data_IF_003971987754
#
_entry.id   IF_003971987754
#
_cell.length_a   1.000
_cell.length_b   1.000
_cell.length_c   1.000
_cell.angle_alpha   90.00
_cell.angle_beta   90.00
_cell.angle_gamma   90.00
#
_symmetry.space_group_name_H-M   'P 1'
#
loop_
_entity.id
_entity.type
_entity.pdbx_description
1 polymer ?
#
# COMPACT_ATOMS: atom_id res chain seq x y z
N UNK A 1 -19.39 24.40 9.80
CA UNK A 1 -19.31 23.00 9.61
C UNK A 1 -19.97 22.26 10.71
N UNK A 2 -20.82 21.08 10.02
CA UNK A 2 -21.63 20.88 11.30
C UNK A 2 -20.61 19.19 11.58
N UNK A 3 -20.97 19.10 12.53
CA UNK A 3 -20.54 17.50 13.45
C UNK A 3 -20.79 16.49 12.37
N UNK A 4 -20.37 15.36 11.72
CA UNK A 4 -21.03 14.43 11.66
C UNK A 4 -21.54 14.18 12.00
N UNK A 5 -21.85 13.89 13.00
CA UNK A 5 -23.09 12.89 14.11
C UNK A 5 -24.49 14.04 13.64
N UNK A 6 -24.75 14.83 13.65
CA UNK A 6 -25.69 15.51 13.49
C UNK A 6 -26.63 16.02 12.44
N UNK A 7 -25.50 15.63 11.00
CA UNK A 7 -25.78 15.34 9.66
C UNK A 7 -26.47 14.13 9.70
N UNK A 8 -25.97 12.67 10.47
CA UNK A 8 -26.56 11.51 10.43
C UNK A 8 -27.70 11.14 11.10
N UNK A 9 -27.78 12.28 12.23
CA UNK A 9 -28.93 11.79 12.84
C UNK A 9 -30.38 12.83 11.76
N UNK A 10 -30.17 14.07 11.29
CA UNK A 10 -31.05 14.81 10.24
C UNK A 10 -31.45 13.57 9.15
N UNK A 11 -30.57 13.14 8.58
CA UNK A 11 -30.64 12.38 7.69
C UNK A 11 -31.66 10.97 7.58
N UNK A 12 -31.11 10.31 8.79
CA UNK A 12 -32.33 9.41 9.82
C UNK A 12 -33.25 9.53 9.93
N UNK A 13 -33.42 11.09 10.32
CA UNK A 13 -35.32 11.89 10.62
C UNK A 13 -35.58 11.44 9.62
N UNK A 14 -35.06 11.93 8.28
CA UNK A 14 -35.54 12.58 6.90
C UNK A 14 -36.35 10.61 6.28
N UNK A 15 -35.53 10.29 6.53
CA UNK A 15 -35.46 8.52 6.10
C UNK A 15 -36.59 8.21 6.60
N UNK A 16 -36.56 8.37 8.18
CA UNK A 16 -37.92 8.19 9.21
C UNK A 16 -39.07 8.84 8.75
N UNK A 17 -39.24 9.57 8.17
CA UNK A 17 -40.54 10.57 7.69
C UNK A 17 -40.73 9.90 6.81
N UNK A 18 -39.97 9.40 5.41
CA UNK A 18 -40.10 9.38 4.06
C UNK A 18 -40.57 7.71 4.57
N UNK A 19 -40.41 7.02 5.00
CA UNK A 19 -41.11 5.59 5.39
C UNK A 19 -41.71 5.70 6.28
N UNK A 20 -42.25 6.68 7.22
CA UNK A 20 -43.72 6.90 7.77
C UNK A 20 -44.57 7.35 6.86
N UNK A 21 -44.07 8.44 5.87
CA UNK A 21 -45.05 8.95 5.12
C UNK A 21 -45.75 7.81 3.67
N UNK A 22 -44.63 6.75 4.03
CA UNK A 22 -44.96 5.90 2.93
C UNK A 22 -46.10 4.99 3.46
N UNK A 23 -45.95 4.80 4.57
CA UNK A 23 -46.69 3.81 5.93
C UNK A 23 -48.46 4.26 6.18
N UNK A 24 -48.13 5.61 6.03
CA UNK A 24 -49.60 6.12 6.11
C UNK A 24 -49.85 6.74 4.86
N UNK A 25 -49.42 6.74 3.65
CA UNK A 25 -49.91 6.63 2.34
C UNK A 25 -50.29 5.18 2.24
N UNK A 26 -49.91 4.16 2.56
CA UNK A 26 -50.38 2.79 2.54
C UNK A 26 -51.50 2.28 3.38
N UNK A 27 -51.50 2.93 4.72
CA UNK A 27 -52.82 2.82 5.62
C UNK A 27 -53.51 3.88 4.88
N UNK A 28 -54.06 4.69 4.46
CA UNK A 28 -54.63 5.43 4.10
C UNK A 28 -55.14 4.89 2.51
N UNK A 29 -54.53 4.38 1.28
CA UNK A 29 -54.47 3.15 0.72
C UNK A 29 -55.79 2.11 1.02
N UNK A 30 -56.36 1.92 2.35
CA UNK A 30 -57.11 0.98 2.60
C UNK A 30 -58.62 1.59 2.85
N UNK A 31 -58.54 3.07 2.90
CA UNK A 31 -59.89 2.99 3.05
C UNK A 31 -60.03 3.75 1.45
N UNK A 32 -61.01 3.06 0.99
CA UNK A 32 -61.92 3.37 -0.10
C UNK A 32 -61.15 3.72 -1.65
N UNK A 33 -61.77 3.29 -2.77
CA UNK A 33 -62.25 3.76 -3.67
C UNK A 33 -61.33 4.11 -5.25
N UNK A 34 -60.27 4.69 -5.22
CA UNK A 34 -59.42 5.17 -6.00
C UNK A 34 -58.68 4.20 -6.72
N UNK A 35 -58.39 4.38 -7.86
CA UNK A 35 -58.14 3.87 -9.23
C UNK A 35 -56.26 3.57 -8.98
N UNK A 36 -56.27 2.17 -9.54
CA UNK A 36 -54.98 1.55 -9.68
C UNK A 36 -53.17 2.59 -10.62
N UNK A 37 -53.86 3.76 -11.20
CA UNK A 37 -52.65 4.16 -11.90
C UNK A 37 -51.67 5.29 -11.00
N UNK A 38 -52.28 5.99 -10.66
CA UNK A 38 -51.72 7.08 -8.94
C UNK A 38 -50.74 6.23 -8.17
N UNK A 39 -51.62 5.30 -7.89
CA UNK A 39 -50.99 4.11 -6.64
C UNK A 39 -49.74 3.36 -7.39
N UNK A 40 -49.57 3.27 -8.16
CA UNK A 40 -48.47 2.62 -9.07
C UNK A 40 -47.20 3.69 -8.59
N UNK A 41 -47.82 4.89 -9.32
CA UNK A 41 -46.70 5.95 -9.63
C UNK A 41 -46.10 6.42 -8.08
N UNK A 42 -46.97 6.18 -6.93
CA UNK A 42 -46.60 6.78 -5.64
C UNK A 42 -45.40 5.59 -4.78
N UNK A 43 -45.84 4.17 -5.08
CA UNK A 43 -45.19 3.10 -4.92
C UNK A 43 -43.50 3.16 -5.42
N UNK A 44 -43.76 3.56 -6.89
CA UNK A 44 -42.70 3.62 -7.71
C UNK A 44 -41.88 4.89 -7.00
N UNK A 45 -42.49 5.91 -6.83
CA UNK A 45 -41.67 7.23 -6.64
C UNK A 45 -40.69 6.94 -4.97
N UNK A 46 -41.67 6.79 -4.26
CA UNK A 46 -40.81 5.87 -2.89
C UNK A 46 -39.88 5.32 -2.43
N UNK A 47 -39.93 3.64 -3.21
CA UNK A 47 -39.05 2.87 -3.69
C UNK A 47 -37.47 3.06 -4.45
N UNK A 48 -38.03 4.65 -5.28
CA UNK A 48 -37.35 5.01 -5.82
C UNK A 48 -36.15 5.98 -4.63
N UNK A 49 -37.01 6.76 -4.14
CA UNK A 49 -36.19 7.47 -3.13
C UNK A 49 -35.63 6.50 -1.91
N UNK A 50 -36.07 5.51 -1.45
CA UNK A 50 -35.64 4.24 -0.48
C UNK A 50 -34.15 3.93 -1.20
N UNK A 51 -34.28 3.43 -2.85
CA UNK A 51 -33.10 2.78 -3.51
C UNK A 51 -32.20 4.30 -3.66
N UNK A 52 -31.95 5.35 -3.96
CA UNK A 52 -31.16 6.32 -4.14
C UNK A 52 -30.39 6.75 -2.71
N UNK A 53 -31.42 6.91 -1.69
CA UNK A 53 -30.86 7.33 0.09
C UNK A 53 -29.91 5.77 0.49
N UNK A 54 -30.40 4.58 -0.15
CA UNK A 54 -29.88 3.28 0.57
C UNK A 54 -28.04 3.21 -0.37
N UNK A 55 -28.52 3.60 -1.63
CA UNK A 55 -27.18 4.01 -2.47
C UNK A 55 -26.40 5.23 -1.97
N UNK A 56 -26.90 6.50 -1.04
CA UNK A 56 -26.30 7.47 -0.78
C UNK A 56 -25.49 6.84 0.73
N UNK A 57 -26.52 6.16 1.51
CA UNK A 57 -25.59 5.95 2.54
C UNK A 57 -24.09 4.74 2.08
N UNK A 58 -24.53 3.60 1.33
CA UNK A 58 -23.69 2.98 0.80
C UNK A 58 -22.24 3.58 0.18
N UNK A 59 -22.32 4.40 -0.36
CA UNK A 59 -21.61 5.73 -0.78
C UNK A 59 -20.97 5.99 0.14
N UNK A 60 -21.15 6.93 0.65
CA UNK A 60 -20.68 7.47 2.16
C UNK A 60 -19.93 6.93 3.15
N UNK A 61 -21.09 5.69 3.49
CA UNK A 61 -20.47 4.63 5.06
C UNK A 61 -19.50 3.82 4.57
N UNK A 62 -19.34 3.26 3.42
CA UNK A 62 -18.53 2.20 2.47
C UNK A 62 -17.00 2.93 2.11
N UNK A 63 -15.90 2.33 2.42
CA UNK A 63 -14.72 2.55 1.32
C UNK A 63 -14.38 1.51 0.61
N UNK A 64 -13.69 2.07 -0.80
CA UNK A 64 -13.50 0.55 -1.45
C UNK A 64 -11.80 0.84 -1.23
N UNK A 65 -11.67 -0.47 -0.66
CA UNK A 65 -10.17 -0.83 -0.48
C UNK A 65 -9.63 -1.79 -1.85
N UNK A 66 -8.68 -0.76 -2.32
CA UNK A 66 -7.64 -1.78 -3.12
C UNK A 66 -6.91 -3.07 -3.12
N UNK A 67 -7.02 -3.90 -3.72
CA UNK A 67 -6.11 -5.37 -3.49
C UNK A 67 -4.45 -4.31 -3.11
N UNK A 68 -3.61 -5.15 -2.92
CA UNK A 68 -2.81 -4.85 -2.07
C UNK A 68 -2.60 -3.51 -1.38
N UNK A 69 -3.88 -3.63 -0.33
CA UNK A 69 -3.83 -2.59 0.73
C UNK A 69 -3.28 -3.30 2.07
N UNK A 70 -3.14 -2.83 3.09
CA UNK A 70 -2.89 -3.36 4.58
C UNK A 70 -3.16 -3.00 5.30
N UNK A 71 -4.25 -3.31 6.49
CA UNK A 71 -4.41 -2.44 7.71
C UNK A 71 -3.50 -2.46 8.62
N UNK A 72 -3.45 -1.49 9.32
CA UNK A 72 -2.57 -1.66 10.21
C UNK A 72 -3.74 -0.74 11.66
N UNK A 73 -3.39 -1.29 12.67
CA UNK A 73 -3.80 -0.53 14.02
C UNK A 73 -2.76 0.56 14.35
N UNK A 74 -3.57 1.37 15.37
CA UNK A 74 -2.51 2.58 15.77
C UNK A 74 -1.22 2.14 15.92
N UNK A 75 -1.10 1.20 16.46
CA UNK A 75 0.65 0.85 16.69
C UNK A 75 1.45 0.00 16.00
N UNK A 76 1.10 -0.10 14.20
CA UNK A 76 1.13 -0.49 12.97
C UNK A 76 1.46 -1.67 12.80
N UNK A 77 0.82 -2.41 14.03
CA UNK A 77 0.46 -3.76 13.55
C UNK A 77 -0.34 -4.27 12.30
N UNK A 78 -0.19 -5.33 11.72
CA UNK A 78 -0.86 -5.67 10.56
C UNK A 78 -1.88 -6.32 11.11
N UNK A 79 -3.31 -5.73 10.41
CA UNK A 79 -5.00 -6.35 11.48
C UNK A 79 -5.26 -7.13 10.03
N UNK A 80 -5.18 -7.15 8.55
CA UNK A 80 -5.90 -7.36 7.95
C UNK A 80 -5.17 -6.98 6.39
N UNK A 81 -5.11 -7.99 5.16
CA UNK A 81 -4.86 -7.92 4.04
C UNK A 81 -5.48 -8.07 3.03
N UNK A 82 -6.38 -7.14 2.16
CA UNK A 82 -6.70 -6.88 1.04
C UNK A 82 -6.04 -7.53 0.01
N UNK A 83 -6.25 -8.64 -0.59
CA UNK A 83 -5.56 -9.50 -1.79
C UNK A 83 -6.46 -8.81 -2.92
N UNK A 84 -7.62 -8.46 -2.82
CA UNK A 84 -9.14 -8.94 -4.13
C UNK A 84 -9.40 -7.15 -3.37
N UNK A 85 -10.51 -6.34 -4.17
CA UNK A 85 -11.41 -5.43 -4.01
C UNK A 85 -12.27 -5.48 -2.79
N UNK A 86 -12.28 -4.84 -1.54
CA UNK A 86 -13.22 -5.44 -0.97
C UNK A 86 -13.73 -3.92 -0.36
N UNK A 87 -15.46 -3.88 -0.30
CA UNK A 87 -16.17 -2.67 0.36
C UNK A 87 -16.27 -3.13 1.63
N UNK A 88 -15.40 -1.93 2.38
CA UNK A 88 -15.66 -2.09 3.61
C UNK A 88 -16.53 -0.49 4.60
N UNK A 89 -17.12 -1.07 5.60
CA UNK A 89 -17.44 -0.28 6.57
C UNK A 89 -16.72 0.28 7.05
N UNK A 90 -16.39 2.16 6.33
CA UNK A 90 -15.36 3.32 7.09
C UNK A 90 -15.71 3.14 8.75
N UNK A 91 -16.91 3.00 9.80
CA UNK A 91 -17.03 2.81 10.98
C UNK A 91 -16.01 1.66 11.49
N UNK A 92 -16.20 0.83 11.02
CA UNK A 92 -15.22 -0.59 11.44
C UNK A 92 -13.49 -0.55 11.39
N UNK A 93 -13.65 0.93 10.40
CA UNK A 93 -12.15 1.08 10.53
C UNK A 93 -11.38 2.50 11.06
N UNK A 94 -11.94 3.11 11.54
CA UNK A 94 -11.83 4.47 12.07
C UNK A 94 -10.55 4.69 12.59
N UNK A 95 -9.94 4.22 13.81
CA UNK A 95 -8.89 3.70 14.19
C UNK A 95 -7.61 2.84 13.72
N UNK A 96 -7.81 2.58 12.23
CA UNK A 96 -6.79 1.86 11.90
C UNK A 96 -6.52 2.74 10.19
N UNK A 97 -5.33 2.20 9.90
CA UNK A 97 -4.76 3.09 8.90
C UNK A 97 -4.77 2.10 7.89
N UNK A 98 -4.89 2.33 6.39
CA UNK A 98 -5.18 1.60 5.09
C UNK A 98 -3.74 2.30 4.46
N UNK A 99 -2.69 1.44 4.19
CA UNK A 99 -1.84 1.59 3.53
C UNK A 99 -1.75 0.40 2.43
N UNK A 100 -1.04 1.00 0.85
CA UNK A 100 -1.07 0.17 0.13
C UNK A 100 0.62 -0.47 0.13
N UNK A 101 0.52 -1.81 0.15
CA UNK A 101 1.48 -2.50 -0.12
C UNK A 101 1.51 -2.98 -1.31
N UNK A 102 1.33 -2.35 -2.72
CA UNK A 102 1.78 -2.71 -4.07
C UNK A 102 3.40 -3.65 -3.81
N UNK A 103 3.69 -3.75 -4.57
CA UNK A 103 5.12 -4.84 -5.14
C UNK A 103 5.76 -3.31 -5.26
N UNK A 104 6.88 -3.23 -4.40
CA UNK A 104 7.42 -2.28 -4.18
C UNK A 104 8.74 -2.07 -4.49
N UNK A 105 9.01 -1.12 -5.49
CA UNK A 105 10.72 -0.88 -6.70
C UNK A 105 10.89 -0.17 -5.80
N UNK A 106 12.06 -0.43 -5.37
CA UNK A 106 12.97 0.63 -5.39
C UNK A 106 14.67 0.64 -6.21
N UNK A 107 14.35 1.78 -6.77
CA UNK A 107 15.47 2.41 -7.88
C UNK A 107 16.77 3.04 -7.03
N UNK A 108 17.81 2.78 -6.55
CA UNK A 108 18.90 3.53 -6.18
C UNK A 108 20.42 3.42 -6.94
N UNK A 109 20.65 4.50 -6.89
CA UNK A 109 21.53 4.95 -7.70
C UNK A 109 22.92 5.16 -6.43
N UNK A 110 23.90 4.51 -6.38
CA UNK A 110 24.93 4.69 -5.92
C UNK A 110 26.44 4.68 -6.25
N UNK A 111 27.34 5.28 -5.76
CA UNK A 111 28.49 5.82 -6.18
C UNK A 111 30.02 5.62 -5.05
N UNK A 112 30.65 4.85 -5.46
CA UNK A 112 31.88 4.42 -4.79
C UNK A 112 33.54 5.07 -5.29
N UNK A 113 34.16 5.42 -4.93
CA UNK A 113 35.47 5.23 -4.94
C UNK A 113 36.21 4.44 -3.92
N UNK A 114 37.01 3.29 -5.17
CA UNK A 114 37.66 1.75 -4.24
C UNK A 114 39.02 2.53 -4.08
N UNK A 115 38.83 2.02 -2.49
CA UNK A 115 40.44 2.10 -2.31
C UNK A 115 41.31 1.21 -2.93
N UNK A 116 42.10 1.62 -3.54
CA UNK A 116 42.84 0.68 -4.23
C UNK A 116 44.41 0.86 -4.79
N UNK A 117 45.70 0.43 -4.60
CA UNK A 117 46.88 0.95 -5.32
C UNK A 117 47.21 1.23 -6.68
N UNK A 118 46.38 0.55 -7.26
CA UNK A 118 46.44 1.25 -8.35
C UNK A 118 45.88 2.55 -8.61
N UNK A 119 46.27 3.87 -9.10
CA UNK A 119 46.20 4.96 -9.42
C UNK A 119 45.15 5.45 -10.41
N UNK A 120 44.83 4.29 -11.16
CA UNK A 120 43.99 4.40 -12.47
C UNK A 120 42.55 4.38 -12.05
N UNK A 121 42.38 3.77 -10.70
CA UNK A 121 40.78 3.74 -10.54
C UNK A 121 40.03 4.55 -10.13
N UNK A 122 38.94 4.40 -10.86
CA UNK A 122 37.84 5.21 -11.01
C UNK A 122 36.62 5.26 -10.42
N UNK A 123 35.93 6.90 -10.37
CA UNK A 123 34.76 6.39 -9.44
C UNK A 123 33.99 5.32 -10.22
N UNK A 124 33.03 4.57 -9.17
CA UNK A 124 32.38 3.50 -9.54
C UNK A 124 30.87 4.10 -9.45
N UNK A 125 30.19 4.51 -10.42
CA UNK A 125 28.59 5.02 -10.24
C UNK A 125 27.27 3.28 -10.59
N UNK A 126 26.45 2.85 -9.93
CA UNK A 126 26.06 1.97 -10.10
C UNK A 126 24.53 1.81 -9.86
N UNK A 127 23.59 1.36 -10.30
CA UNK A 127 22.29 1.38 -10.18
C UNK A 127 21.51 -0.15 -9.66
N UNK A 128 20.88 0.13 -9.04
CA UNK A 128 20.29 -1.40 -8.00
C UNK A 128 18.83 -1.33 -8.13
N UNK A 129 17.88 -1.78 -8.81
CA UNK A 129 16.70 -2.31 -8.41
C UNK A 129 16.18 -3.13 -7.69
N UNK A 130 15.81 -2.96 -6.69
CA UNK A 130 15.31 -4.10 -5.48
C UNK A 130 13.71 -3.66 -6.16
N UNK A 131 13.03 -5.60 -5.19
CA UNK A 131 11.80 -5.45 -5.41
C UNK A 131 11.21 -6.50 -3.84
N UNK A 132 10.06 -5.77 -3.86
CA UNK A 132 9.69 -6.71 -1.94
C UNK A 132 8.58 -7.73 -3.36
N UNK A 133 8.47 -8.44 -3.41
CA UNK A 133 7.21 -9.39 -4.09
C UNK A 133 6.41 -9.69 -2.94
N UNK A 134 5.24 -8.66 -2.19
CA UNK A 134 4.37 -8.78 -0.99
C UNK A 134 2.98 -9.82 -1.75
N UNK A 135 3.83 -10.85 -1.69
CA UNK A 135 2.88 -11.74 -2.43
C UNK A 135 2.17 -12.70 -1.64
N UNK A 136 2.64 -12.42 -0.36
CA UNK A 136 2.01 -13.24 0.76
C UNK A 136 2.05 -12.58 2.40
N UNK A 137 1.38 -13.01 2.89
CA UNK A 137 0.75 -12.16 4.13
C UNK A 137 2.78 -12.24 5.25
N UNK A 138 3.00 -13.71 5.27
CA UNK A 138 4.44 -13.77 5.74
C UNK A 138 5.61 -13.27 5.00
N UNK A 139 5.79 -12.44 3.93
CA UNK A 139 6.76 -12.17 3.26
C UNK A 139 6.61 -10.51 4.21
N UNK A 140 5.32 -10.30 4.38
CA UNK A 140 5.61 -8.53 5.03
C UNK A 140 5.95 -8.77 6.29
N UNK A 141 5.60 -10.06 6.91
CA UNK A 141 6.11 -10.15 8.47
C UNK A 141 7.33 -10.11 8.63
N UNK A 142 8.01 -10.78 7.74
CA UNK A 142 9.59 -11.21 7.47
C UNK A 142 10.07 -9.96 7.22
N UNK A 143 9.29 -9.13 6.48
CA UNK A 143 10.31 -7.70 6.13
C UNK A 143 10.16 -6.86 7.65
N UNK A 144 9.14 -6.97 7.97
CA UNK A 144 8.86 -5.98 9.22
C UNK A 144 9.70 -6.94 10.07
N UNK A 145 10.01 -7.96 10.72
CA UNK A 145 10.93 -8.65 11.28
C UNK A 145 12.41 -7.78 11.21
N UNK A 146 13.20 -8.19 9.97
CA UNK A 146 14.10 -7.61 9.81
C UNK A 146 14.62 -6.52 9.83
N UNK A 147 13.35 -5.40 9.62
CA UNK A 147 13.35 -3.87 9.86
C UNK A 147 13.32 -3.46 11.62
N UNK A 148 12.78 -4.13 12.09
CA UNK A 148 12.24 -4.28 13.35
C UNK A 148 13.48 -4.79 14.23
N UNK A 149 14.41 -6.11 13.70
CA UNK A 149 15.25 -6.81 14.95
C UNK A 149 16.61 -5.81 14.46
N UNK A 150 16.80 -5.40 13.12
CA UNK A 150 18.21 -4.68 12.70
C UNK A 150 18.12 -2.87 12.86
N UNK A 151 17.43 -2.42 12.91
CA UNK A 151 16.91 -1.04 12.84
C UNK A 151 16.21 -0.92 14.47
N UNK A 152 15.17 -1.07 14.95
CA UNK A 152 14.75 -1.04 16.34
C UNK A 152 13.66 -0.46 16.04
N UNK A 153 12.73 -0.49 14.61
CA UNK A 153 11.50 0.51 14.65
C UNK A 153 10.48 -0.08 14.75
N UNK A 154 9.70 -0.02 16.02
CA UNK A 154 8.56 -0.94 16.42
C UNK A 154 7.24 -1.20 15.28
N UNK A 155 7.11 0.27 14.59
CA UNK A 155 6.11 -0.06 13.59
C UNK A 155 6.47 -0.78 12.26
N UNK A 156 5.08 -1.04 11.21
CA UNK A 156 5.47 -0.89 9.76
C UNK A 156 6.42 -0.21 9.08
N UNK A 157 7.56 -0.52 8.61
CA UNK A 157 8.54 0.66 7.93
C UNK A 157 7.55 1.23 6.99
N UNK A 158 7.12 2.50 6.31
CA UNK A 158 6.84 3.61 5.25
C UNK A 158 7.89 2.77 4.25
N UNK A 159 7.64 3.23 2.84
CA UNK A 159 8.12 3.39 1.87
C UNK A 159 9.15 4.26 1.69
N UNK A 160 9.29 4.85 2.30
CA UNK A 160 10.29 5.73 2.22
C UNK A 160 11.83 5.32 3.23
N UNK A 161 11.10 4.59 4.43
CA UNK A 161 11.85 4.47 5.66
C UNK A 161 12.73 2.78 4.96
N UNK A 162 11.53 2.02 4.30
CA UNK A 162 12.49 0.81 3.26
C UNK A 162 13.37 1.18 2.56
N UNK A 163 13.42 2.29 1.57
CA UNK A 163 14.39 3.03 0.83
C UNK A 163 15.86 3.50 1.43
N UNK A 164 15.53 4.23 2.43
CA UNK A 164 16.71 4.73 3.45
C UNK A 164 17.66 3.51 4.02
N UNK A 165 16.84 2.34 4.83
CA UNK A 165 17.43 1.03 5.22
C UNK A 165 17.86 0.25 3.55
N UNK A 166 17.65 0.21 2.19
CA UNK A 166 18.42 -0.39 1.62
C UNK A 166 19.53 0.03 0.76
N UNK A 167 19.64 1.86 0.68
CA UNK A 167 20.69 2.76 0.90
C UNK A 167 21.66 2.56 1.94
N UNK A 168 21.34 2.21 3.25
CA UNK A 168 22.12 2.17 4.29
C UNK A 168 22.68 0.71 3.91
N UNK A 169 22.18 0.13 3.26
CA UNK A 169 22.96 -1.38 3.45
C UNK A 169 23.76 -1.26 2.02
N UNK A 170 23.85 -0.43 0.84
CA UNK A 170 24.60 -0.30 -0.13
C UNK A 170 25.40 0.31 0.10
N UNK A 171 25.61 1.84 1.35
CA UNK A 171 26.75 2.09 1.78
C UNK A 171 27.16 0.98 2.56
N UNK A 172 26.93 0.67 3.10
CA UNK A 172 27.54 -0.93 3.61
C UNK A 172 28.60 -1.77 2.83
N UNK A 173 28.33 -2.17 1.64
CA UNK A 173 28.14 -2.66 0.41
C UNK A 173 29.59 -2.00 -0.14
N UNK A 174 29.51 -0.91 -0.32
CA UNK A 174 30.74 0.18 -0.86
C UNK A 174 31.54 0.07 0.12
N UNK A 175 31.91 0.55 1.33
CA UNK A 175 32.84 0.15 2.38
C UNK A 175 33.25 -0.88 2.86
N UNK A 176 32.49 -2.05 2.70
CA UNK A 176 33.49 -3.37 2.95
C UNK A 176 33.49 -4.20 1.89
N UNK A 177 33.80 -3.57 0.72
CA UNK A 177 33.70 -4.30 -0.59
C UNK A 177 34.52 -3.44 -1.37
N UNK A 178 35.05 -2.28 -0.67
CA UNK A 178 35.63 -0.92 -1.66
C UNK A 178 36.62 -1.99 -2.65
N UNK A 179 37.66 -2.83 -1.59
CA UNK A 179 38.76 -3.32 -2.84
C UNK A 179 38.24 -4.33 -3.57
N UNK A 180 37.27 -4.88 -3.35
CA UNK A 180 36.52 -5.76 -4.52
C UNK A 180 35.86 -5.22 -5.27
N UNK A 181 35.44 -3.86 -5.53
CA UNK A 181 35.02 -2.76 -6.68
C UNK A 181 35.86 -2.60 -7.05
N UNK A 182 37.26 -2.34 -6.67
CA UNK A 182 38.31 -2.36 -7.63
C UNK A 182 38.36 -2.89 -8.88
N UNK A 183 38.15 -4.30 -9.11
CA UNK A 183 38.70 -4.96 -9.88
C UNK A 183 37.49 -4.47 -11.09
N UNK A 184 36.52 -3.85 -11.08
CA UNK A 184 35.39 -3.47 -12.27
C UNK A 184 35.71 -2.64 -12.75
N UNK A 185 36.62 -2.32 -14.18
CA UNK A 185 36.71 -1.25 -14.32
C UNK A 185 36.66 -1.20 -15.88
N UNK A 186 36.00 -2.07 -16.67
CA UNK A 186 35.19 -2.00 -18.15
C UNK A 186 34.02 -2.34 -18.12
N UNK A 187 32.74 -1.10 -18.42
CA UNK A 187 31.60 -1.48 -17.96
C UNK A 187 30.96 -2.05 -18.91
N UNK A 188 31.56 -2.01 -20.12
CA UNK A 188 31.01 -2.66 -21.61
C UNK A 188 31.32 -4.76 -21.75
N UNK A 189 32.28 -4.62 -20.69
CA UNK A 189 32.37 -5.98 -20.60
C UNK A 189 31.37 -6.99 -19.64
N UNK A 190 30.74 -7.77 -20.26
CA UNK A 190 29.54 -8.77 -19.79
C UNK A 190 29.96 -9.19 -18.78
N UNK A 191 31.40 -9.96 -18.55
CA UNK A 191 31.66 -11.02 -17.52
C UNK A 191 31.77 -10.23 -16.04
N UNK A 192 32.12 -8.66 -16.20
CA UNK A 192 32.43 -7.91 -15.17
C UNK A 192 30.95 -7.34 -14.73
N UNK A 193 30.47 -7.26 -15.47
CA UNK A 193 28.36 -6.94 -15.03
C UNK A 193 28.08 -8.28 -14.22
N UNK A 194 28.63 -8.91 -14.30
CA UNK A 194 27.43 -10.34 -14.22
C UNK A 194 28.44 -10.85 -12.28
N UNK A 195 29.79 -10.85 -12.72
CA UNK A 195 30.47 -10.72 -11.24
C UNK A 195 30.01 -9.70 -10.25
N UNK A 196 29.90 -8.17 -11.09
CA UNK A 196 29.11 -7.12 -10.46
C UNK A 196 28.18 -7.77 -9.14
N UNK A 197 27.23 -8.05 -9.91
CA UNK A 197 26.03 -8.49 -10.03
C UNK A 197 25.90 -9.61 -9.15
N UNK A 198 26.69 -10.40 -8.89
CA UNK A 198 27.15 -11.98 -8.20
C UNK A 198 27.41 -11.42 -6.70
N UNK A 199 28.75 -10.39 -6.68
CA UNK A 199 28.67 -9.74 -5.61
C UNK A 199 28.06 -9.02 -4.59
N UNK A 200 27.30 -8.22 -5.90
CA UNK A 200 26.09 -7.49 -4.86
C UNK A 200 25.01 -8.63 -3.95
N UNK A 201 24.44 -9.33 -4.87
CA UNK A 201 23.38 -10.48 -4.46
C UNK A 201 24.08 -11.06 -3.19
N UNK A 202 25.53 -11.67 -3.73
CA UNK A 202 25.83 -12.38 -2.35
C UNK A 202 26.20 -11.35 -0.71
N UNK A 203 26.25 -10.48 -1.16
CA UNK A 203 26.25 -9.20 0.06
C UNK A 203 24.82 -9.19 0.86
N UNK A 204 24.05 -9.08 -0.35
CA UNK A 204 22.12 -8.40 0.03
C UNK A 204 21.33 -9.68 0.69
N UNK A 205 22.17 -10.84 0.24
CA UNK A 205 21.45 -12.16 0.81
C UNK A 205 21.57 -12.35 2.29
N UNK A 206 22.64 -12.10 3.38
CA UNK A 206 22.08 -11.94 4.39
C UNK A 206 22.46 -10.76 5.38
N UNK A 207 21.41 -9.80 4.43
CA UNK A 207 21.64 -8.46 4.73
C UNK A 207 20.39 -7.59 4.41
N UNK A 208 19.82 -8.41 3.51
CA UNK A 208 18.02 -7.80 3.17
C UNK A 208 17.53 -9.18 3.87
N UNK A 209 16.07 -8.56 4.15
CA UNK A 209 15.32 -10.11 3.66
C UNK A 209 15.51 -10.44 2.69
N UNK A 210 15.05 -11.73 2.81
CA UNK A 210 15.02 -13.30 2.03
C UNK A 210 14.07 -12.74 0.63
N UNK A 211 13.50 -11.88 0.63
CA UNK A 211 11.97 -11.33 0.08
C UNK A 211 12.49 -10.58 -1.26
N UNK A 212 13.90 -10.21 -0.95
CA UNK A 212 13.66 -8.92 -1.85
C UNK A 212 14.59 -9.59 -2.64
N UNK A 213 14.06 -9.31 -3.96
CA UNK A 213 14.82 -9.31 -5.32
C UNK A 213 15.51 -8.67 -5.79
N UNK A 214 17.08 -8.68 -6.21
CA UNK A 214 17.72 -7.53 -7.02
C UNK A 214 17.05 -7.92 -8.63
N UNK A 215 16.53 -7.05 -8.92
CA UNK A 215 15.56 -6.84 -10.44
C UNK A 215 17.25 -6.48 -11.50
N UNK A 216 17.79 -5.28 -11.01
CA UNK A 216 18.65 -4.55 -12.16
C UNK A 216 20.33 -4.63 -10.56
N UNK A 217 21.21 -4.91 -11.30
CA UNK A 217 22.07 -4.23 -10.89
C UNK A 217 23.40 -4.06 -12.02
N UNK A 218 23.81 -3.05 -12.22
CA UNK A 218 25.19 -2.47 -13.49
C UNK A 218 25.91 -1.50 -12.68
N UNK A 219 26.73 -1.66 -13.55
CA UNK A 219 27.53 -0.70 -12.79
C UNK A 219 28.05 0.33 -13.99
N UNK A 220 29.09 1.14 -14.43
CA UNK A 220 28.99 1.99 -14.73
C UNK A 220 30.81 3.41 -14.07
N UNK A 221 31.00 3.69 -15.02
CA UNK A 221 32.47 4.55 -14.27
C UNK A 221 32.35 6.10 -15.22
N UNK A 222 32.70 7.18 -13.48
CA UNK A 222 33.00 8.69 -13.81
C UNK A 222 33.97 8.84 -13.97
#
# INVERSE_FOLDING_TARGET
MFKPQTLERLIMAIVLLAVIALFVALFLFSLEGVSWSPRLALIGAALLVIGCFAGWVFTHKTVNVRPDSILLDLRGNIVKIFLQDQTVWKKEYIDYAIVPFKKTGYELKMEVTPITPNPKVRKIIYEVALEIPAETVDALYRVRAWVREKFKIPHFPSAEELRKRFEYELYEFNDKRSTDLAVFSNPLDQGQQVAFKQLLLNFLSNRAPHEVVVTKAKFTLA
#
